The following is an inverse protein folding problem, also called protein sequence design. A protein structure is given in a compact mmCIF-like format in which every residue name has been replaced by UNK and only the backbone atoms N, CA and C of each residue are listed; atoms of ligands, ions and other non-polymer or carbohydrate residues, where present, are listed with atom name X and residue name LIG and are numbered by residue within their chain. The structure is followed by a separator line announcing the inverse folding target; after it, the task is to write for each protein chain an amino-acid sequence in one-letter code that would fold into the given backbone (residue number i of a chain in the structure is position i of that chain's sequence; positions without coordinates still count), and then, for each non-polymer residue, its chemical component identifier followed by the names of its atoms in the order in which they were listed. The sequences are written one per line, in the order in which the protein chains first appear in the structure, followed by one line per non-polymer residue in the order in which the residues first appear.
data_IF_951956558325
#
_entry.id   IF_951956558325
#
_cell.length_a   1.000
_cell.length_b   1.000
_cell.length_c   1.000
_cell.angle_alpha   90.00
_cell.angle_beta   90.00
_cell.angle_gamma   90.00
#
_symmetry.space_group_name_H-M   'P 1'
#
loop_
_entity.id
_entity.type
_entity.pdbx_description
1 polymer ?
#
# COMPACT_ATOMS: atom_id res chain seq x y z
N UNK A 1 -21.03 17.64 -9.37
CA UNK A 1 -21.44 17.00 -9.04
C UNK A 1 -21.15 15.74 -10.01
N UNK A 2 -20.46 15.77 -11.62
CA UNK A 2 -19.39 14.80 -12.28
C UNK A 2 -18.14 15.48 -11.69
N UNK A 3 -18.17 17.44 -11.94
CA UNK A 3 -16.47 17.44 -11.35
C UNK A 3 -16.31 17.35 -10.02
N UNK A 4 -16.68 16.90 -9.16
CA UNK A 4 -16.54 15.94 -7.76
C UNK A 4 -16.69 15.25 -7.63
N UNK A 5 -16.70 14.25 -9.03
CA UNK A 5 -16.37 12.91 -8.83
C UNK A 5 -15.14 12.01 -9.84
N UNK A 6 -15.17 13.54 -10.50
CA UNK A 6 -12.96 13.34 -11.32
C UNK A 6 -12.49 13.98 -10.39
N UNK A 7 -12.16 15.00 -9.37
CA UNK A 7 -11.71 15.18 -8.41
C UNK A 7 -11.09 14.27 -7.55
N UNK A 8 -12.11 13.58 -6.81
CA UNK A 8 -12.22 12.54 -5.91
C UNK A 8 -11.41 11.05 -6.98
N UNK A 9 -11.75 11.07 -7.76
CA UNK A 9 -11.13 9.94 -8.96
C UNK A 9 -9.59 10.00 -8.76
N UNK A 10 -9.07 11.50 -9.28
CA UNK A 10 -8.02 11.95 -9.65
C UNK A 10 -6.75 11.89 -8.21
N UNK A 11 -7.46 12.21 -7.11
CA UNK A 11 -7.22 12.18 -5.74
C UNK A 11 -6.63 10.66 -5.11
N UNK A 12 -7.74 9.87 -5.76
CA UNK A 12 -6.99 8.36 -5.50
C UNK A 12 -6.50 8.28 -6.39
N UNK A 13 -6.08 8.15 -7.16
CA UNK A 13 -5.28 7.39 -8.02
C UNK A 13 -3.60 7.86 -7.65
N UNK A 14 -3.91 9.25 -7.63
CA UNK A 14 -2.43 10.43 -6.90
C UNK A 14 -1.70 9.43 -5.26
N UNK A 15 -3.06 9.28 -4.66
CA UNK A 15 -2.69 8.65 -3.36
C UNK A 15 -2.34 7.24 -3.54
N UNK A 16 -2.77 6.79 -4.41
CA UNK A 16 -2.07 5.24 -5.31
C UNK A 16 -0.64 5.17 -5.50
N UNK A 17 -0.23 6.17 -6.37
CA UNK A 17 1.16 6.27 -6.96
C UNK A 17 1.66 6.37 -5.58
N UNK A 18 1.69 7.38 -4.39
CA UNK A 18 2.13 7.69 -3.64
C UNK A 18 2.71 6.50 -2.70
N UNK A 19 1.25 5.91 -2.68
CA UNK A 19 1.79 4.36 -1.33
C UNK A 19 2.73 3.30 -2.42
N UNK A 20 2.36 3.41 -3.63
CA UNK A 20 3.05 2.41 -4.26
C UNK A 20 4.73 3.00 -4.57
N UNK A 21 5.10 3.96 -4.42
CA UNK A 21 6.71 4.36 -4.21
C UNK A 21 7.01 4.32 -3.31
N UNK A 22 6.13 4.65 -1.85
CA UNK A 22 6.76 4.74 0.08
C UNK A 22 6.96 2.52 -0.43
N UNK A 23 6.30 2.17 -0.86
CA UNK A 23 6.65 0.56 -1.00
C UNK A 23 7.30 0.02 -1.45
N UNK A 24 7.93 0.65 -3.01
CA UNK A 24 8.79 0.54 -3.26
C UNK A 24 10.53 0.40 -2.96
N UNK A 25 10.49 1.84 -1.75
CA UNK A 25 11.24 2.30 -1.08
C UNK A 25 11.64 0.90 0.23
N UNK A 26 10.77 0.55 0.72
CA UNK A 26 10.89 -0.48 1.68
C UNK A 26 11.58 -2.09 1.25
N UNK A 27 11.40 -2.35 -0.13
CA UNK A 27 12.25 -3.07 -0.79
C UNK A 27 11.30 -4.03 -1.02
N UNK A 28 9.86 -4.09 -1.28
CA UNK A 28 8.71 -4.44 -2.44
C UNK A 28 9.61 -4.74 -3.60
N UNK A 29 9.00 -5.60 -4.31
CA UNK A 29 9.00 -5.96 -5.71
C UNK A 29 8.51 -4.98 -6.67
N UNK A 30 8.70 -4.34 -7.06
CA UNK A 30 7.87 -3.06 -8.19
C UNK A 30 6.85 -3.61 -8.61
N UNK A 31 6.89 -4.71 -9.66
CA UNK A 31 5.54 -5.59 -9.82
C UNK A 31 4.35 -5.89 -9.25
N UNK A 32 5.06 -5.86 -7.61
CA UNK A 32 4.03 -6.93 -6.90
C UNK A 32 3.43 -5.19 -6.59
N UNK A 33 4.15 -4.25 -5.89
CA UNK A 33 3.62 -3.23 -5.91
C UNK A 33 2.29 -2.83 -6.83
N UNK A 34 2.62 -2.60 -8.20
CA UNK A 34 2.02 -1.82 -8.92
C UNK A 34 0.18 -2.76 -9.23
N UNK A 35 0.69 -4.23 -9.33
CA UNK A 35 0.05 -5.29 -9.04
C UNK A 35 -1.23 -4.93 -8.00
N UNK A 36 -0.64 -4.27 -7.01
CA UNK A 36 -1.55 -4.43 -5.56
C UNK A 36 -1.97 -2.97 -5.53
N UNK A 37 -1.01 -1.56 -6.35
CA UNK A 37 -2.14 -0.35 -6.64
C UNK A 37 -3.40 -0.83 -7.51
N UNK A 38 -3.50 -1.78 -8.41
CA UNK A 38 -4.68 -1.93 -9.13
C UNK A 38 -6.04 -2.39 -8.14
N UNK A 39 -5.64 -2.99 -7.24
CA UNK A 39 -7.24 -2.97 -6.47
C UNK A 39 -7.39 -1.84 -5.65
N UNK A 40 -8.77 -1.66 -5.95
CA UNK A 40 -9.36 -0.12 -5.14
C UNK A 40 -9.38 -0.22 -3.51
N UNK A 41 -10.01 0.63 -3.31
CA UNK A 41 -10.30 0.80 -1.75
C UNK A 41 -8.91 0.45 -0.81
N UNK A 42 -7.72 0.09 -1.40
CA UNK A 42 -6.73 0.33 -0.49
C UNK A 42 -6.70 -1.16 0.22
N UNK A 43 -7.44 -1.81 -0.68
CA UNK A 43 -7.02 -3.50 -0.63
C UNK A 43 -5.48 -4.13 -0.67
N UNK A 44 -5.29 -3.44 -1.94
CA UNK A 44 -3.67 -3.61 -2.27
C UNK A 44 -2.93 -3.49 -0.69
N UNK A 45 -2.96 -1.99 -0.74
CA UNK A 45 -1.69 -2.02 0.69
C UNK A 45 -2.22 -2.60 1.61
N UNK A 46 -3.47 -3.36 2.10
CA UNK A 46 -3.46 -3.87 2.97
C UNK A 46 -2.82 -5.18 2.83
N UNK A 47 -3.05 -6.15 2.05
CA UNK A 47 -2.33 -7.49 1.52
C UNK A 47 -1.20 -6.97 1.49
N UNK A 48 -0.42 -5.64 0.93
CA UNK A 48 0.76 -5.44 0.77
C UNK A 48 1.70 -5.04 2.33
N UNK A 49 0.89 -4.65 3.08
CA UNK A 49 1.06 -4.53 4.85
C UNK A 49 1.27 -5.77 5.46
N UNK A 50 0.46 -6.77 5.18
CA UNK A 50 0.41 -8.06 5.61
C UNK A 50 1.40 -9.28 5.26
N UNK A 51 2.15 -8.99 3.90
CA UNK A 51 2.96 -9.76 3.58
C UNK A 51 4.23 -9.48 4.14
N UNK A 52 4.36 -7.42 4.29
CA UNK A 52 5.76 -7.05 4.80
C UNK A 52 5.89 -7.83 6.07
N UNK A 53 4.48 -7.68 7.05
CA UNK A 53 4.66 -7.94 8.19
C UNK A 53 5.21 -9.73 8.90
N UNK A 54 4.63 -10.10 7.45
CA UNK A 54 4.56 -12.10 7.87
C UNK A 54 6.09 -11.95 7.21
N UNK A 55 7.02 -11.46 6.61
CA UNK A 55 8.36 -11.92 6.26
C UNK A 55 9.10 -11.04 7.51
N UNK A 56 8.64 -10.25 8.50
CA UNK A 56 9.98 -9.18 9.18
C UNK A 56 9.31 -10.07 10.76
N UNK A 57 8.16 -10.41 10.91
CA UNK A 57 7.38 -11.10 11.83
C UNK A 57 6.73 -11.83 11.82
N UNK A 58 6.97 -13.14 11.25
CA UNK A 58 6.65 -14.55 10.81
C UNK A 58 5.90 -15.14 12.23
N UNK A 59 6.20 -15.10 13.45
CA UNK A 59 5.69 -15.35 14.35
C UNK A 59 4.52 -14.75 15.23
N UNK A 60 4.46 -13.49 14.47
CA UNK A 60 3.27 -12.38 14.65
C UNK A 60 3.40 -11.85 16.16
N UNK A 61 4.92 -11.90 16.55
CA UNK A 61 5.66 -11.42 17.51
C UNK A 61 5.87 -10.24 16.82
N UNK A 62 5.24 -9.21 17.11
CA UNK A 62 5.78 -7.61 16.83
C UNK A 62 6.40 -6.88 18.45
N UNK A 63 7.25 -6.89 18.47
CA UNK A 63 8.17 -5.81 19.44
C UNK A 63 7.20 -4.34 19.77
N UNK A 64 6.92 -5.21 21.71
CA UNK A 64 6.23 -3.81 21.61
C UNK A 64 7.23 -3.15 22.71
N UNK A 65 8.55 -3.35 22.26
CA UNK A 65 9.57 -2.47 23.01
C UNK A 65 10.50 -2.04 21.77
N UNK A 66 10.37 -0.88 21.36
CA UNK A 66 10.64 -0.16 19.80
C UNK A 66 11.13 1.23 21.02
N UNK A 67 12.41 1.32 21.54
CA UNK A 67 12.74 2.54 22.14
C UNK A 67 12.26 4.05 21.33
#
# INVERSE_FOLDING_TARGET
MTLDITVFMISIIVLQMIIGHLWHDIGLSYTRSILLMLFPLGIGVFVQQMIYFERQYPKWDVPQHIK
#
